data_IF_464912154539
#
_entry.id   IF_464912154539
#
_cell.length_a   1.000
_cell.length_b   1.000
_cell.length_c   1.000
_cell.angle_alpha   90.00
_cell.angle_beta   90.00
_cell.angle_gamma   90.00
#
_symmetry.space_group_name_H-M   'P 1'
#
loop_
_entity.id
_entity.type
_entity.pdbx_description
1 polymer ?
#
# COMPACT_ATOMS: atom_id res chain seq x y z
N UNK A 1 -2.67 -16.69 -12.04
CA UNK A 1 -2.03 -14.72 -12.38
C UNK A 1 -2.75 -14.92 -13.61
N UNK A 2 -3.85 -14.35 -14.12
CA UNK A 2 -4.31 -14.29 -16.10
C UNK A 2 -3.37 -12.58 -16.17
N UNK A 3 -3.11 -12.02 -15.47
CA UNK A 3 -2.76 -10.35 -15.73
C UNK A 3 -1.23 -10.16 -15.12
N UNK A 4 -0.96 -10.09 -16.02
CA UNK A 4 0.65 -9.33 -14.87
C UNK A 4 1.27 -8.41 -15.92
N UNK A 5 1.39 -7.07 -15.38
CA UNK A 5 2.12 -5.94 -15.58
C UNK A 5 3.68 -5.51 -14.75
N UNK A 6 4.52 -4.88 -15.58
CA UNK A 6 5.69 -5.16 -15.37
C UNK A 6 6.47 -3.36 -14.90
N UNK A 7 6.51 -2.85 -14.31
CA UNK A 7 7.19 -1.33 -14.11
C UNK A 7 5.95 -0.51 -14.38
N UNK A 8 4.62 -0.89 -14.41
CA UNK A 8 3.28 -0.01 -14.19
C UNK A 8 2.87 0.27 -13.02
N UNK A 9 3.48 0.42 -11.70
CA UNK A 9 3.08 0.39 -10.65
C UNK A 9 2.36 1.96 -10.54
N UNK A 10 2.87 3.32 -11.35
CA UNK A 10 1.96 4.28 -11.63
C UNK A 10 0.53 3.88 -12.19
N UNK A 11 0.20 3.25 -12.85
CA UNK A 11 -1.10 2.80 -13.11
C UNK A 11 -1.87 1.82 -12.22
N UNK A 12 -1.56 1.78 -11.16
CA UNK A 12 -2.37 1.00 -10.27
C UNK A 12 -2.59 1.89 -8.86
N UNK A 13 -3.51 1.59 -8.16
CA UNK A 13 -3.97 2.58 -7.13
C UNK A 13 -4.35 1.45 -6.04
N UNK A 14 -4.05 1.55 -4.93
CA UNK A 14 -3.92 0.44 -4.07
C UNK A 14 -5.09 1.85 -2.65
N UNK A 15 -5.53 2.58 -2.82
CA UNK A 15 -6.17 3.24 -1.90
C UNK A 15 -7.45 2.56 -1.41
N UNK A 16 -7.51 2.55 -0.03
CA UNK A 16 -8.43 2.00 0.54
C UNK A 16 -8.41 0.36 0.59
N UNK A 17 -7.14 -0.39 0.25
CA UNK A 17 -7.02 -1.35 -0.03
C UNK A 17 -6.41 -2.55 0.85
N UNK A 18 -7.35 -3.35 1.81
CA UNK A 18 -6.64 -4.25 2.84
C UNK A 18 -5.57 -5.20 2.62
N UNK A 19 -4.75 -5.16 3.04
CA UNK A 19 -3.66 -5.97 3.21
C UNK A 19 -3.43 -7.63 3.04
N UNK A 20 -4.10 -8.52 2.64
CA UNK A 20 -4.28 -9.89 2.83
C UNK A 20 -2.97 -10.62 3.06
N UNK A 21 -1.70 -10.41 2.62
CA UNK A 21 -0.36 -10.87 2.81
C UNK A 21 0.57 -10.32 2.69
N UNK A 22 1.51 -9.91 3.53
CA UNK A 22 3.38 -9.25 3.94
C UNK A 22 4.43 -9.62 3.95
N UNK A 23 4.97 -9.72 2.58
CA UNK A 23 6.40 -10.63 2.81
C UNK A 23 7.67 -9.54 2.50
N UNK A 24 8.67 -9.43 3.59
CA UNK A 24 9.63 -9.14 2.99
C UNK A 24 10.96 -9.68 3.14
N UNK A 25 11.66 -9.28 2.50
CA UNK A 25 13.31 -9.95 2.09
C UNK A 25 14.12 -9.32 2.24
N UNK A 26 15.27 -9.70 2.45
CA UNK A 26 16.37 -8.98 2.00
C UNK A 26 16.61 -7.81 1.00
N UNK A 27 16.43 -8.68 -0.59
CA UNK A 27 16.20 -7.95 -1.70
C UNK A 27 14.18 -8.29 -2.32
N UNK A 28 13.48 -8.50 -1.47
CA UNK A 28 11.96 -8.44 -2.33
C UNK A 28 11.16 -7.97 -1.09
N UNK A 29 10.25 -7.44 -2.08
CA UNK A 29 8.89 -6.89 -0.93
C UNK A 29 8.03 -7.17 -1.82
N UNK A 30 6.92 -8.44 -1.09
CA UNK A 30 5.39 -8.38 -1.80
C UNK A 30 4.76 -8.23 -1.10
N UNK A 31 3.58 -7.34 -1.33
CA UNK A 31 1.99 -6.98 -0.82
C UNK A 31 1.40 -8.54 -1.80
N UNK A 32 0.18 -8.87 -0.86
CA UNK A 32 -0.85 -9.33 -1.42
C UNK A 32 -2.03 -8.43 -1.10
N UNK A 33 -2.71 -7.87 -2.14
CA UNK A 33 -3.87 -6.65 -1.69
C UNK A 33 -5.36 -7.46 -1.44
N UNK A 34 -6.31 -7.22 -0.97
CA UNK A 34 -7.52 -7.83 -1.34
C UNK A 34 -7.83 -7.05 -2.79
N UNK A 35 -7.57 -5.76 -3.15
CA UNK A 35 -7.85 -5.43 -4.41
C UNK A 35 -7.25 -4.12 -4.74
N UNK A 36 -7.95 -3.96 -5.80
CA UNK A 36 -6.47 -2.74 -6.78
C UNK A 36 -7.93 -2.07 -7.97
N UNK A 37 -7.09 -0.52 -7.93
CA UNK A 37 -7.67 -0.37 -8.99
C UNK A 37 -6.09 -0.31 -10.62
N UNK A 38 -7.23 -0.69 -11.49
CA UNK A 38 -6.02 -1.00 -12.49
C UNK A 38 -6.57 0.67 -13.49
N UNK A 39 -5.91 1.74 -13.67
CA UNK A 39 -5.74 2.78 -14.11
C UNK A 39 -6.13 2.36 -15.75
N UNK A 40 -6.69 3.24 -16.41
CA UNK A 40 -6.97 3.04 -17.92
C UNK A 40 -5.86 2.86 -19.05
N UNK A 41 -4.78 3.84 -18.00
CA UNK A 41 -3.07 3.55 -18.75
C UNK A 41 -2.73 2.39 -18.49
N UNK A 42 -3.06 1.83 -18.17
CA UNK A 42 -2.36 0.27 -17.28
C UNK A 42 -2.42 -0.86 -18.62
N UNK A 43 -1.16 -1.31 -19.54
CA UNK A 43 -1.31 -2.13 -20.43
C UNK A 43 -1.95 -3.13 -20.55
N UNK A 44 -2.04 -4.15 -19.55
CA UNK A 44 -3.32 -5.20 -19.28
C UNK A 44 -4.66 -4.60 -19.19
N UNK A 45 -5.44 -3.48 -19.00
CA UNK A 45 -6.57 -2.99 -18.97
C UNK A 45 -7.01 -2.06 -20.49
N UNK A 46 -7.66 -3.01 -21.34
CA UNK A 46 -7.86 -2.50 -22.39
C UNK A 46 -9.02 -2.10 -22.56
N UNK A 47 -9.66 -1.59 -21.52
CA UNK A 47 -10.55 -0.65 -21.32
C UNK A 47 -10.61 1.41 -20.99
N UNK A 48 -11.28 2.02 -21.72
CA UNK A 48 -11.13 3.44 -21.77
C UNK A 48 -11.07 3.75 -20.57
N UNK A 49 -11.32 3.05 -19.37
CA UNK A 49 -11.85 3.60 -17.99
C UNK A 49 -10.93 3.03 -16.68
N UNK A 50 -11.07 3.13 -15.69
CA UNK A 50 -10.05 2.58 -14.57
C UNK A 50 -10.93 1.41 -13.63
N UNK A 51 -10.72 0.32 -14.07
CA UNK A 51 -11.14 -0.76 -13.68
C UNK A 51 -10.76 -1.54 -12.12
N UNK A 52 -11.47 -1.65 -11.56
CA UNK A 52 -11.29 -2.86 -10.15
C UNK A 52 -11.37 -3.74 -10.30
N UNK A 53 -9.86 -4.22 -9.57
CA UNK A 53 -9.47 -5.62 -9.72
C UNK A 53 -9.73 -6.51 -8.31
N UNK A 54 -10.34 -7.57 -8.35
CA UNK A 54 -10.07 -8.20 -6.68
C UNK A 54 -8.49 -8.78 -6.37
N UNK A 55 -8.30 -9.79 -5.43
CA UNK A 55 -6.83 -10.26 -5.09
C UNK A 55 -5.37 -9.90 -6.35
N UNK A 56 -4.71 -8.71 -5.63
CA UNK A 56 -3.73 -8.48 -6.52
C UNK A 56 -2.44 -8.83 -5.70
N UNK A 57 -1.11 -9.74 -6.39
CA UNK A 57 0.18 -9.21 -5.78
C UNK A 57 0.95 -8.35 -6.08
N UNK A 58 1.70 -7.56 -5.54
CA UNK A 58 2.60 -6.97 -5.69
C UNK A 58 4.04 -7.15 -5.68
N UNK A 59 4.60 -7.42 -6.39
CA UNK A 59 6.25 -7.82 -5.89
C UNK A 59 7.12 -7.00 -6.34
N UNK A 60 8.06 -6.08 -5.62
CA UNK A 60 8.76 -5.39 -5.68
C UNK A 60 9.93 -5.93 -5.47
N UNK A 61 10.85 -5.81 -6.64
CA UNK A 61 12.55 -6.53 -6.73
C UNK A 61 13.74 -5.22 -6.94
N UNK A 62 14.38 -6.31 -6.04
CA UNK A 62 15.73 -5.63 -5.11
C UNK A 62 15.34 -4.76 -4.37
N UNK A 63 14.21 -4.61 -3.57
CA UNK A 63 13.92 -3.80 -2.47
C UNK A 63 14.38 -3.48 -1.81
N UNK A 64 14.43 -2.37 -1.23
CA UNK A 64 15.62 -1.82 0.52
C UNK A 64 14.30 -1.04 1.22
N UNK A 65 13.88 -1.56 2.54
CA UNK A 65 13.12 -0.52 3.06
C UNK A 65 13.98 0.74 3.18
N UNK A 66 13.70 1.45 3.55
CA UNK A 66 14.41 3.02 3.66
C UNK A 66 13.82 3.71 5.53
N UNK A 67 12.92 3.50 5.54
CA UNK A 67 12.19 4.15 6.54
C UNK A 67 10.97 3.69 6.95
N UNK A 68 10.77 3.53 8.56
CA UNK A 68 9.34 3.17 8.86
C UNK A 68 8.93 4.10 9.72
N UNK A 69 8.05 4.61 9.48
CA UNK A 69 7.61 5.73 10.09
C UNK A 69 6.00 5.92 11.33
N UNK A 70 5.85 6.07 12.13
CA UNK A 70 4.88 6.01 12.84
C UNK A 70 4.49 7.70 12.70
N UNK A 71 2.88 7.77 12.20
CA UNK A 71 2.60 9.62 11.76
C UNK A 71 2.37 10.26 13.45
N UNK A 72 2.39 11.35 13.54
CA UNK A 72 2.13 11.40 14.45
C UNK A 72 0.54 12.33 14.60
N UNK A 73 0.04 12.93 15.88
CA UNK A 73 -1.22 13.42 15.45
C UNK A 73 -1.34 14.95 16.18
N UNK A 74 -2.37 15.78 15.51
CA UNK A 74 -2.25 17.19 15.68
C UNK A 74 -4.02 16.93 16.75
N UNK A 75 -3.96 17.41 17.98
CA UNK A 75 -5.47 17.79 18.37
C UNK A 75 -5.74 19.19 18.82
N UNK A 76 -6.37 19.76 17.91
CA UNK A 76 -6.90 21.12 18.33
C UNK A 76 -8.90 21.11 18.92
N UNK A 77 -8.48 21.76 19.25
CA UNK A 77 -9.78 22.53 20.56
C UNK A 77 -11.32 22.62 19.11
N UNK A 78 -12.36 22.82 19.58
CA UNK A 78 -13.76 23.56 18.84
C UNK A 78 -13.18 24.56 18.30
N UNK A 79 -12.71 25.88 18.53
CA UNK A 79 -12.39 26.88 18.02
C UNK A 79 -11.42 26.46 16.75
N UNK A 80 -10.61 25.31 16.65
CA UNK A 80 -9.56 25.35 15.57
C UNK A 80 -8.29 25.45 16.05
N UNK A 81 -8.19 25.87 17.57
CA UNK A 81 -6.91 26.13 18.34
C UNK A 81 -5.96 24.88 18.19
N UNK A 82 -4.34 24.63 18.43
CA UNK A 82 -3.82 23.52 18.35
C UNK A 82 -3.57 23.39 19.94
N UNK A 83 -4.17 22.35 20.27
CA UNK A 83 -3.48 22.18 21.86
C UNK A 83 -2.26 21.17 22.36
N UNK A 84 -2.37 19.94 21.15
CA UNK A 84 -1.13 18.82 21.33
C UNK A 84 -0.90 18.76 20.18
N UNK A 85 0.29 18.14 19.71
CA UNK A 85 1.04 17.84 18.86
C UNK A 85 1.66 16.59 19.68
N UNK A 86 1.43 15.56 18.96
CA UNK A 86 2.34 14.45 18.47
C UNK A 86 3.49 14.30 17.33
N UNK A 87 4.63 14.46 17.47
CA UNK A 87 5.53 13.99 16.14
C UNK A 87 5.41 12.57 15.55
N UNK A 88 5.96 12.89 14.38
CA UNK A 88 5.97 12.01 13.43
C UNK A 88 7.55 11.25 14.08
N UNK A 89 7.40 9.93 14.58
CA UNK A 89 8.82 8.94 15.01
C UNK A 89 8.60 7.85 14.24
N UNK A 90 10.47 7.74 13.52
CA UNK A 90 11.08 6.71 13.02
C UNK A 90 10.66 5.14 13.87
N UNK A 91 10.46 4.34 13.63
CA UNK A 91 10.06 2.89 14.29
C UNK A 91 11.59 2.75 14.36
N UNK A 92 12.06 1.95 15.67
CA UNK A 92 13.46 2.13 15.88
C UNK A 92 13.36 0.43 15.09
N UNK A 93 14.93 0.45 14.83
CA UNK A 93 14.97 -1.15 14.42
C UNK A 93 14.37 -2.20 15.07
N UNK A 94 14.69 -2.74 16.31
CA UNK A 94 14.46 -3.54 17.11
C UNK A 94 12.73 -3.73 17.24
N UNK A 95 12.10 -2.89 16.57
CA UNK A 95 10.50 -2.49 16.60
C UNK A 95 9.84 -3.09 15.19
N UNK A 96 10.55 -2.79 14.49
CA UNK A 96 10.40 -2.85 12.91
C UNK A 96 9.56 -4.28 12.34
N UNK A 97 10.16 -5.50 13.06
CA UNK A 97 9.64 -6.85 12.77
C UNK A 97 7.95 -6.84 13.29
N UNK A 98 8.37 -6.35 14.24
CA UNK A 98 6.30 -6.39 15.42
C UNK A 98 5.69 -5.46 14.89
N UNK A 99 6.38 -4.19 14.44
CA UNK A 99 4.96 -3.20 13.12
C UNK A 99 4.44 -3.84 11.84
N UNK A 100 6.04 -4.33 11.46
CA UNK A 100 5.84 -4.73 9.96
C UNK A 100 4.42 -6.15 9.93
N UNK A 101 4.78 -6.91 10.95
CA UNK A 101 3.69 -8.43 11.23
C UNK A 101 2.30 -8.22 11.32
N UNK A 102 2.28 -6.69 11.48
CA UNK A 102 0.55 -6.58 11.85
C UNK A 102 0.41 -6.00 10.95
N UNK A 103 1.00 -5.69 9.17
CA UNK A 103 0.40 -4.80 8.30
C UNK A 103 -0.41 -5.71 7.09
N UNK A 104 -0.56 -7.02 7.93
CA UNK A 104 -1.82 -8.10 7.02
C UNK A 104 -3.18 -7.84 8.00
N UNK A 105 -3.17 -6.78 8.77
CA UNK A 105 -4.27 -6.49 9.31
C UNK A 105 -4.89 -5.43 9.28
N UNK A 106 -3.56 -4.24 8.37
CA UNK A 106 -3.69 -3.01 7.85
C UNK A 106 -4.73 -2.70 6.53
N UNK A 107 -5.10 -1.31 6.49
CA UNK A 107 -5.43 -0.96 4.85
C UNK A 107 -4.26 -0.12 4.68
N UNK A 108 -3.95 -0.19 3.04
CA UNK A 108 -3.51 1.30 2.34
C UNK A 108 -4.31 2.59 2.47
N UNK A 109 -3.84 3.33 3.07
CA UNK A 109 -5.10 4.44 2.80
C UNK A 109 -4.23 5.48 1.31
N UNK A 110 -2.92 5.62 1.25
CA UNK A 110 -2.54 5.91 0.07
C UNK A 110 -0.91 4.98 -0.10
N UNK A 111 -0.94 5.20 -1.66
CA UNK A 111 0.74 5.68 -1.91
C UNK A 111 1.45 6.42 -2.76
N UNK A 112 2.26 7.02 -2.68
CA UNK A 112 3.65 7.96 -2.80
C UNK A 112 4.56 7.15 -3.69
N UNK A 113 4.20 7.56 -4.98
CA UNK A 113 5.58 6.81 -5.73
C UNK A 113 6.55 8.44 -6.18
N UNK A 114 7.68 7.99 -5.98
CA UNK A 114 9.25 9.05 -5.89
C UNK A 114 10.30 7.96 -6.50
N UNK A 115 11.35 8.93 -5.97
CA UNK A 115 12.82 8.72 -6.45
C UNK A 115 13.58 8.83 -5.38
N UNK A 116 14.04 8.11 -5.54
CA UNK A 116 15.20 8.18 -3.96
C UNK A 116 16.87 7.54 -4.16
N UNK A 117 17.56 8.68 -4.56
CA UNK A 117 19.01 8.53 -5.06
C UNK A 117 19.17 7.45 -6.21
N UNK A 118 18.41 8.24 -7.26
CA UNK A 118 18.36 7.19 -8.54
C UNK A 118 17.42 6.32 -8.93
N UNK A 119 16.73 5.88 -7.59
CA UNK A 119 16.10 4.23 -7.51
C UNK A 119 14.49 4.90 -7.03
N UNK A 120 13.65 4.14 -8.29
CA UNK A 120 11.99 3.95 -7.66
C UNK A 120 12.22 4.09 -6.57
N UNK A 121 11.53 4.51 -5.80
CA UNK A 121 10.58 4.74 -3.96
C UNK A 121 9.18 4.81 -4.29
N UNK A 122 8.63 3.91 -3.28
CA UNK A 122 7.30 3.79 -3.00
C UNK A 122 6.92 3.87 -1.56
N UNK A 123 6.11 5.13 -0.73
CA UNK A 123 5.68 5.28 0.24
C UNK A 123 4.21 5.10 0.81
N UNK A 124 4.20 3.96 1.41
CA UNK A 124 2.73 3.24 1.41
C UNK A 124 2.41 3.65 2.61
N UNK A 125 1.14 4.70 2.97
CA UNK A 125 0.61 4.65 3.85
C UNK A 125 -0.33 3.87 4.45
N UNK A 126 -0.28 3.29 5.49
CA UNK A 126 -0.76 1.81 6.14
C UNK A 126 -1.57 2.24 7.50
N UNK A 127 -2.93 2.21 7.60
CA UNK A 127 -3.68 2.44 8.98
C UNK A 127 -3.60 0.65 9.05
N UNK A 128 -2.73 0.72 10.63
CA UNK A 128 -3.10 -0.19 11.01
C UNK A 128 -3.32 -0.64 12.59
N UNK A 129 -4.73 -1.51 12.56
CA UNK A 129 -5.39 -1.48 14.26
C UNK A 129 -4.27 -1.23 15.08
N UNK A 130 -4.61 -0.84 16.48
CA UNK A 130 -3.35 -0.92 17.72
C UNK A 130 -3.55 -1.78 18.41
N UNK A 131 -2.68 -2.70 19.23
CA UNK A 131 -2.66 -3.85 19.66
C UNK A 131 -3.37 -3.39 21.12
N UNK A 132 -3.50 -2.97 21.65
CA UNK A 132 -4.42 -2.43 23.21
C UNK A 132 -6.11 -2.15 22.45
N UNK A 133 -6.14 -1.78 21.68
CA UNK A 133 -8.12 -1.48 20.85
C UNK A 133 -7.97 -1.42 19.44
N UNK A 134 -8.45 -2.93 18.87
CA UNK A 134 -7.98 -3.07 17.37
C UNK A 134 -9.42 -1.82 16.55
N UNK A 135 -10.20 -1.27 17.36
CA UNK A 135 -10.88 0.03 17.06
C UNK A 135 -10.52 1.17 16.67
N UNK A 136 -9.23 1.06 17.35
CA UNK A 136 -8.16 2.52 17.15
C UNK A 136 -7.19 2.19 15.61
N UNK A 137 -6.62 2.86 14.97
CA UNK A 137 -5.34 2.72 14.09
C UNK A 137 -4.64 3.53 14.25
N UNK A 138 -3.19 3.21 14.02
CA UNK A 138 -2.08 3.54 14.51
C UNK A 138 -1.57 3.68 12.45
N UNK A 139 -1.34 5.14 12.00
CA UNK A 139 -0.79 5.10 10.66
C UNK A 139 0.42 5.29 10.71
N UNK A 140 0.93 4.10 9.61
CA UNK A 140 2.73 4.12 9.20
C UNK A 140 2.91 4.28 8.09
N UNK A 141 3.88 5.27 7.76
CA UNK A 141 4.76 5.35 6.53
C UNK A 141 5.77 4.42 5.96
N UNK A 142 5.53 3.25 5.62
CA UNK A 142 6.49 2.42 4.98
C UNK A 142 7.27 2.78 3.57
N UNK A 143 8.57 2.99 3.90
CA UNK A 143 9.25 3.62 2.57
C UNK A 143 10.39 2.92 2.07
N UNK A 144 10.02 2.23 0.87
CA UNK A 144 10.84 1.08 0.00
C UNK A 144 11.38 1.53 -1.06
N UNK A 145 12.64 1.51 -1.37
CA UNK A 145 13.03 1.70 -2.77
C UNK A 145 13.10 0.39 -3.51
N UNK A 146 13.16 0.25 -4.58
CA UNK A 146 13.07 -1.13 -5.44
C UNK A 146 13.66 -0.28 -7.24
N UNK A 147 14.04 -1.63 -8.04
CA UNK A 147 14.85 -1.53 -8.85
C UNK A 147 13.49 -2.13 -10.20
N UNK A 148 12.45 -2.51 -9.73
CA UNK A 148 11.72 -3.64 -10.67
C UNK A 148 10.24 -3.46 -10.05
N UNK A 149 9.33 -3.39 -10.28
CA UNK A 149 7.70 -3.76 -9.83
C UNK A 149 7.01 -4.67 -10.69
N UNK A 150 6.44 -5.58 -10.17
CA UNK A 150 5.53 -6.90 -11.03
C UNK A 150 4.07 -6.79 -9.87
N UNK A 151 3.20 -6.46 -10.87
CA UNK A 151 1.82 -6.72 -10.36
C UNK A 151 1.31 -8.02 -10.77
N UNK A 152 0.33 -8.66 -10.33
CA UNK A 152 -0.94 -9.73 -11.18
C UNK A 152 -1.85 -9.85 -10.51
N UNK A 153 -3.07 -10.51 -10.86
CA UNK A 153 -4.35 -10.38 -10.41
C UNK A 153 -5.26 -10.98 -11.56
N UNK A 154 -5.69 -12.27 -10.96
CA UNK A 154 -7.13 -13.29 -11.74
C UNK A 154 -7.54 -12.11 -12.69
N UNK A 155 -8.83 -11.82 -12.42
CA UNK A 155 -9.93 -11.21 -12.73
C UNK A 155 -10.41 -9.13 -12.24
N UNK A 156 -10.65 -8.64 -13.27
CA UNK A 156 -11.68 -7.70 -13.25
C UNK A 156 -12.68 -7.61 -12.93
N UNK A 157 -12.96 -6.84 -11.28
CA UNK A 157 -14.64 -7.25 -10.75
C UNK A 157 -15.35 -5.68 -11.55
N UNK A 158 -16.11 -6.23 -12.85
CA UNK A 158 -16.83 -5.44 -12.91
C UNK A 158 -18.50 -5.88 -12.75
N UNK A 159 -19.06 -5.03 -12.48
CA UNK A 159 -20.40 -5.75 -12.90
C UNK A 159 -20.78 -6.38 -13.65
N UNK A 160 -20.91 -7.48 -13.35
CA UNK A 160 -21.47 -8.79 -14.25
C UNK A 160 -21.72 -8.55 -15.50
N UNK A 161 -20.39 -8.97 -16.63
CA UNK A 161 -20.77 -9.30 -17.86
C UNK A 161 -22.23 -10.09 -18.28
N UNK A 162 -23.19 -9.70 -18.27
CA UNK A 162 -24.48 -10.03 -19.09
C UNK A 162 -25.05 -11.24 -17.34
N UNK A 163 -26.09 -10.18 -16.55
CA UNK A 163 -27.39 -11.50 -16.46
C UNK A 163 -27.96 -11.76 -17.89
N UNK A 164 -27.53 -12.85 -18.70
CA UNK A 164 -28.72 -13.17 -19.35
C UNK A 164 -27.58 -14.80 -19.95
N UNK A 165 -27.85 -15.94 -19.73
CA UNK A 165 -27.85 -16.95 -20.13
C UNK A 165 -28.82 -17.79 -19.21
#
# INVERSE_FOLDING_TARGET
>A
MKFRCVDEFEQLSFDDSPIVSFQMSTDEVTFTFGGATIKAGNSQNGRFQDMYCGEITLTLLQAQMKRLVKEGMKYYDADGNLQREIPDEDVPEPAVESVVSRFEKGTVFTVVLGEIDGRKSAEFGIDVPQEEDEEEVDTYWFCVVFEKSEASWERYCSPAEGADS
#
